data_IF_858350841038
#
_entry.id   IF_858350841038
#
_cell.length_a   1.000
_cell.length_b   1.000
_cell.length_c   1.000
_cell.angle_alpha   90.00
_cell.angle_beta   90.00
_cell.angle_gamma   90.00
#
_symmetry.space_group_name_H-M   'P 1'
#
loop_
_entity.id
_entity.type
_entity.pdbx_description
1 polymer ?
#
# COMPACT_ATOMS: atom_id res chain seq x y z
N UNK A 1 -63.46 -6.93 11.15
CA UNK A 1 -62.88 -5.79 11.14
C UNK A 1 -61.49 -6.31 11.13
N UNK A 2 -60.76 -6.84 10.05
CA UNK A 2 -59.33 -6.95 10.63
C UNK A 2 -58.84 -6.03 9.22
N UNK A 3 -57.50 -5.10 9.74
CA UNK A 3 -56.78 -4.34 8.98
C UNK A 3 -56.00 -5.17 8.75
N UNK A 4 -55.44 -5.59 7.93
CA UNK A 4 -53.99 -6.12 7.54
C UNK A 4 -53.21 -5.10 6.65
N UNK A 5 -52.02 -4.50 7.38
CA UNK A 5 -51.29 -3.68 7.04
C UNK A 5 -49.83 -4.25 6.02
N UNK A 6 -50.46 -3.84 5.20
CA UNK A 6 -48.77 -4.12 4.21
C UNK A 6 -47.73 -3.46 4.35
N UNK A 7 -46.37 -3.46 4.92
CA UNK A 7 -45.19 -2.52 4.98
C UNK A 7 -44.22 -2.95 3.67
N UNK A 8 -44.94 -2.22 2.70
CA UNK A 8 -43.95 -2.00 2.08
C UNK A 8 -42.54 -1.32 1.91
N UNK A 9 -41.24 -2.03 2.60
CA UNK A 9 -39.94 -2.18 2.85
C UNK A 9 -39.32 -1.87 1.47
N UNK A 10 -39.46 -0.35 0.72
CA UNK A 10 -38.45 0.29 -0.18
C UNK A 10 -36.92 -0.08 0.15
N UNK A 11 -36.22 -0.67 -0.04
CA UNK A 11 -34.86 -0.57 -0.34
C UNK A 11 -34.47 -0.24 -1.50
N UNK A 12 -34.26 1.22 -1.30
CA UNK A 12 -33.20 2.44 -1.82
C UNK A 12 -32.20 1.90 -1.85
N UNK A 13 -31.80 1.11 -3.11
CA UNK A 13 -30.19 0.71 -3.70
C UNK A 13 -29.25 2.09 -3.72
N UNK A 14 -29.21 2.53 -3.06
CA UNK A 14 -27.94 3.81 -3.53
C UNK A 14 -27.09 2.92 -4.51
N UNK A 15 -27.03 3.26 -5.42
CA UNK A 15 -26.21 2.93 -6.24
C UNK A 15 -24.88 4.35 -5.83
N UNK A 16 -24.25 3.94 -5.07
CA UNK A 16 -22.90 4.64 -4.52
C UNK A 16 -22.01 5.00 -6.15
N UNK A 17 -22.60 5.89 -6.85
CA UNK A 17 -21.25 6.26 -7.73
C UNK A 17 -19.86 6.59 -7.44
N UNK A 18 -19.11 5.58 -7.61
CA UNK A 18 -18.18 5.57 -6.57
C UNK A 18 -17.16 6.73 -7.55
N UNK A 19 -16.44 7.67 -6.66
CA UNK A 19 -15.86 8.59 -7.84
C UNK A 19 -14.75 8.24 -8.24
N UNK A 20 -14.67 8.24 -9.65
CA UNK A 20 -13.41 7.98 -10.31
C UNK A 20 -11.95 8.81 -10.17
N UNK A 21 -10.73 8.39 -10.53
CA UNK A 21 -9.68 9.11 -10.00
C UNK A 21 -9.64 10.35 -11.28
N UNK A 22 -10.57 10.13 -12.31
CA UNK A 22 -10.49 11.30 -13.38
C UNK A 22 -11.37 12.73 -12.62
N UNK A 23 -12.10 12.34 -11.60
CA UNK A 23 -12.78 13.04 -11.07
C UNK A 23 -12.14 14.08 -10.09
N UNK A 24 -10.64 13.89 -9.32
CA UNK A 24 -10.56 14.17 -8.52
C UNK A 24 -9.10 15.04 -9.20
N UNK A 25 -8.56 14.86 -10.42
CA UNK A 25 -7.79 15.89 -10.80
C UNK A 25 -8.04 17.19 -11.02
N UNK A 26 -7.26 18.09 -10.63
CA UNK A 26 -7.32 19.42 -10.76
C UNK A 26 -8.14 20.08 -11.91
N UNK A 27 -8.63 20.68 -12.38
CA UNK A 27 -8.68 21.33 -13.36
C UNK A 27 -7.37 22.45 -14.21
N UNK A 28 -7.40 23.14 -15.24
CA UNK A 28 -6.40 24.09 -15.67
C UNK A 28 -7.26 25.44 -14.88
N UNK A 29 -6.03 26.30 -14.64
CA UNK A 29 -6.50 27.23 -13.73
C UNK A 29 -6.78 27.15 -12.36
N UNK A 30 -6.30 26.05 -11.47
CA UNK A 30 -6.52 26.08 -10.20
C UNK A 30 -5.24 26.65 -9.86
N UNK A 31 -4.34 27.49 -10.50
CA UNK A 31 -3.66 28.34 -10.00
C UNK A 31 -3.19 29.32 -11.07
N UNK A 32 -3.27 30.59 -11.68
CA UNK A 32 -2.56 31.46 -12.52
C UNK A 32 -1.51 30.87 -13.27
N UNK A 33 -1.50 30.65 -14.34
CA UNK A 33 -0.47 30.07 -15.59
C UNK A 33 -0.40 28.53 -15.53
N UNK A 34 -0.60 27.81 -14.99
CA UNK A 34 -0.55 26.49 -14.86
C UNK A 34 -2.30 25.41 -15.95
N UNK A 35 -1.34 25.06 -16.32
CA UNK A 35 -2.33 24.85 -17.60
C UNK A 35 -2.32 22.93 -17.43
N UNK A 36 -3.64 22.35 -17.70
CA UNK A 36 -3.55 20.76 -17.36
C UNK A 36 -3.64 20.53 -18.54
N UNK A 37 -2.85 19.54 -18.66
CA UNK A 37 -2.49 18.27 -20.46
C UNK A 37 -3.88 17.65 -20.43
N UNK A 38 -3.10 16.82 -21.39
CA UNK A 38 -4.09 15.82 -21.76
C UNK A 38 -4.53 14.93 -21.08
N UNK A 39 -5.71 13.76 -20.18
CA UNK A 39 -5.94 13.17 -19.19
C UNK A 39 -5.80 11.77 -19.60
N UNK A 40 -4.64 10.76 -19.39
CA UNK A 40 -4.55 9.81 -19.55
C UNK A 40 -5.45 8.92 -18.47
N UNK A 41 -6.58 7.86 -18.46
CA UNK A 41 -7.13 7.16 -18.04
C UNK A 41 -6.82 5.93 -18.49
N UNK A 42 -6.72 4.88 -17.16
CA UNK A 42 -6.61 3.87 -17.46
C UNK A 42 -7.65 2.70 -16.63
N UNK A 43 -8.37 1.32 -16.64
CA UNK A 43 -8.61 0.65 -15.95
C UNK A 43 -7.84 -1.11 -16.19
N UNK A 44 -8.27 -1.66 -15.10
CA UNK A 44 -7.44 -2.99 -15.43
C UNK A 44 -6.37 -3.21 -15.68
N UNK A 45 -6.16 -4.13 -16.58
CA UNK A 45 -4.52 -4.33 -17.49
C UNK A 45 -4.53 -3.19 -18.72
N UNK A 46 -5.23 -2.44 -18.74
CA UNK A 46 -4.57 -0.89 -18.95
C UNK A 46 -3.24 -0.08 -18.36
N UNK A 47 -3.45 -0.20 -17.25
CA UNK A 47 -2.70 0.31 -16.23
C UNK A 47 -0.93 -0.24 -16.97
N UNK A 48 -0.88 -1.34 -17.98
CA UNK A 48 0.10 -1.81 -18.29
C UNK A 48 1.03 -0.78 -19.17
N UNK A 49 -0.02 -0.18 -19.90
CA UNK A 49 0.47 0.94 -20.65
C UNK A 49 0.79 2.26 -19.75
N UNK A 50 0.61 2.81 -18.79
CA UNK A 50 1.42 3.41 -17.81
C UNK A 50 2.27 2.64 -17.20
N UNK A 51 2.46 2.04 -16.36
CA UNK A 51 3.43 1.17 -15.32
C UNK A 51 3.76 0.22 -16.11
N UNK A 52 5.33 0.18 -17.03
CA UNK A 52 6.31 -1.13 -17.33
C UNK A 52 6.93 -1.46 -16.35
N UNK A 53 6.46 -3.07 -15.92
CA UNK A 53 7.31 -3.83 -15.18
C UNK A 53 6.87 -3.67 -13.54
N UNK A 54 5.85 -2.91 -13.09
CA UNK A 54 5.56 -2.90 -11.73
C UNK A 54 3.88 -2.50 -11.52
N UNK A 55 2.88 -2.87 -12.31
CA UNK A 55 1.59 -2.98 -12.74
C UNK A 55 0.92 -4.05 -11.71
N UNK A 56 1.74 -5.47 -12.28
CA UNK A 56 1.25 -6.16 -11.11
C UNK A 56 1.20 -5.85 -9.45
N UNK A 57 1.99 -5.60 -8.92
CA UNK A 57 1.77 -5.24 -7.80
C UNK A 57 0.44 -4.63 -7.50
N UNK A 58 0.01 -3.47 -8.52
CA UNK A 58 -0.85 -2.79 -8.02
C UNK A 58 -2.29 -3.73 -8.58
N UNK A 59 -2.08 -4.34 -9.45
CA UNK A 59 -3.73 -5.65 -9.56
C UNK A 59 -3.38 -6.47 -8.48
N UNK A 60 -2.28 -7.27 -7.52
CA UNK A 60 -2.40 -7.49 -6.58
C UNK A 60 -3.46 -6.61 -5.52
N UNK A 61 -3.27 -6.03 -5.39
CA UNK A 61 -3.87 -5.16 -4.54
C UNK A 61 -4.97 -4.41 -4.59
N UNK A 62 -5.76 -4.91 -5.91
CA UNK A 62 -7.15 -4.88 -6.02
C UNK A 62 -7.12 -3.13 -6.90
N UNK A 63 -6.25 -3.11 -7.79
CA UNK A 63 -6.20 -2.13 -9.32
C UNK A 63 -8.14 -1.63 -9.39
N UNK A 64 -8.61 -0.44 -9.31
CA UNK A 64 -10.02 -0.13 -10.47
C UNK A 64 -9.54 0.55 -11.51
N UNK A 65 -9.26 1.84 -11.16
CA UNK A 65 -8.74 2.66 -12.37
C UNK A 65 -7.58 4.14 -11.83
N UNK A 66 -6.61 4.64 -12.90
CA UNK A 66 -5.78 5.54 -12.56
C UNK A 66 -6.26 6.72 -13.72
N UNK A 67 -5.96 8.39 -13.18
CA UNK A 67 -6.12 8.73 -13.72
C UNK A 67 -4.51 9.90 -13.77
N UNK A 68 -3.76 10.13 -14.70
CA UNK A 68 -2.69 10.86 -14.78
C UNK A 68 -2.92 12.09 -16.04
N UNK A 69 -2.42 13.30 -15.49
CA UNK A 69 -2.17 14.42 -16.39
C UNK A 69 -0.88 15.06 -16.36
N UNK A 70 -0.01 15.85 -16.71
CA UNK A 70 0.56 17.06 -16.50
C UNK A 70 -0.34 18.42 -16.23
N UNK A 71 1.08 19.17 -15.38
CA UNK A 71 0.50 20.27 -15.52
C UNK A 71 1.61 20.82 -15.63
N UNK A 72 1.33 21.68 -16.72
CA UNK A 72 2.46 23.15 -17.12
C UNK A 72 2.41 24.59 -17.15
N UNK A 73 3.53 25.03 -16.85
CA UNK A 73 3.67 26.49 -16.42
C UNK A 73 4.83 27.20 -16.96
N UNK A 74 4.76 28.21 -18.20
CA UNK A 74 5.63 28.28 -19.10
C UNK A 74 7.06 28.99 -18.13
N UNK A 75 6.79 29.38 -17.16
CA UNK A 75 8.10 29.60 -16.33
C UNK A 75 8.73 29.11 -14.87
N UNK A 76 8.08 27.98 -14.79
CA UNK A 76 8.25 27.55 -13.62
C UNK A 76 8.91 26.23 -13.68
N UNK A 77 7.64 25.32 -14.77
CA UNK A 77 8.25 24.02 -14.88
C UNK A 77 7.07 23.22 -15.53
N UNK A 78 6.92 21.75 -15.00
CA UNK A 78 6.52 21.03 -15.17
C UNK A 78 6.15 19.92 -14.16
N UNK A 79 4.36 20.01 -13.51
CA UNK A 79 4.23 18.73 -12.92
C UNK A 79 3.09 17.77 -13.26
N UNK A 80 3.96 16.21 -12.98
CA UNK A 80 3.23 14.86 -12.96
C UNK A 80 2.44 14.13 -12.19
N UNK A 81 0.78 14.16 -12.22
CA UNK A 81 0.15 13.78 -11.47
C UNK A 81 -0.66 12.29 -11.79
N UNK A 82 -0.33 11.78 -10.92
CA UNK A 82 -1.25 10.44 -11.03
C UNK A 82 -2.05 9.83 -9.89
N UNK A 83 -3.32 9.45 -10.20
CA UNK A 83 -4.13 9.40 -9.18
C UNK A 83 -4.89 7.67 -9.14
N UNK A 84 -4.61 6.68 -8.08
CA UNK A 84 -4.62 5.23 -8.53
C UNK A 84 -5.51 5.22 -7.41
N UNK A 85 -7.06 4.92 -7.99
CA UNK A 85 -8.02 4.10 -7.33
C UNK A 85 -8.04 2.84 -6.91
N UNK A 86 -7.84 2.77 -5.61
CA UNK A 86 -7.61 0.89 -5.09
C UNK A 86 -9.21 0.84 -5.11
N UNK A 87 -9.18 -0.85 -4.74
CA UNK A 87 -10.75 -1.42 -4.17
C UNK A 87 -10.84 -1.13 -2.69
N UNK A 88 -10.03 -0.43 -1.93
CA UNK A 88 -10.40 -0.21 -0.89
C UNK A 88 -9.09 0.74 -0.17
N UNK A 89 -9.32 1.29 1.05
CA UNK A 89 -8.50 1.86 1.88
C UNK A 89 -6.91 1.19 1.97
N UNK A 90 -6.99 -0.09 2.75
CA UNK A 90 -5.69 -0.69 3.02
C UNK A 90 -5.38 -0.80 1.63
N UNK A 91 -5.89 -1.12 0.34
CA UNK A 91 -5.60 -1.33 -0.52
C UNK A 91 -4.49 0.22 -1.25
N UNK A 92 -5.08 1.00 -0.74
CA UNK A 92 -4.31 2.07 -1.63
C UNK A 92 -2.93 2.02 -0.35
N UNK A 93 -3.30 2.19 1.21
CA UNK A 93 -1.93 2.27 2.05
C UNK A 93 -1.12 0.90 1.90
N UNK A 94 -1.64 -0.31 1.30
CA UNK A 94 -0.74 -1.13 0.35
C UNK A 94 0.45 -0.33 -0.33
N UNK A 95 -0.38 0.02 -1.35
CA UNK A 95 0.66 0.63 -2.89
C UNK A 95 1.57 1.88 -2.36
N UNK A 96 0.66 2.38 -1.05
CA UNK A 96 1.64 3.52 -0.84
C UNK A 96 2.89 3.30 0.71
N UNK A 97 2.55 1.80 1.13
CA UNK A 97 3.68 1.42 1.73
C UNK A 97 4.86 0.92 1.42
N UNK A 98 4.42 0.87 0.08
CA UNK A 98 5.58 -0.26 -0.84
C UNK A 98 6.28 0.86 -1.61
N UNK A 99 6.15 2.57 -1.60
CA UNK A 99 7.01 3.17 -1.91
C UNK A 99 8.22 3.57 -1.34
N UNK A 100 9.50 2.84 -1.69
CA UNK A 100 10.75 2.54 -0.85
C UNK A 100 11.40 4.51 -1.28
N UNK A 101 10.50 5.35 -1.09
CA UNK A 101 11.37 6.78 -0.67
C UNK A 101 11.86 7.02 0.12
N UNK A 102 13.33 6.51 0.34
CA UNK A 102 14.22 6.16 1.14
C UNK A 102 14.92 7.86 1.67
N UNK A 103 14.23 8.57 1.89
CA UNK A 103 14.52 10.39 2.22
C UNK A 103 13.38 10.74 2.86
N UNK A 104 13.37 10.82 4.41
CA UNK A 104 12.13 12.02 5.03
C UNK A 104 10.71 11.23 4.70
N UNK A 105 10.53 10.02 5.68
CA UNK A 105 9.20 9.78 5.95
C UNK A 105 8.74 10.84 7.09
N UNK A 106 7.65 11.92 6.53
CA UNK A 106 7.19 12.90 7.73
C UNK A 106 5.56 12.55 7.37
N UNK A 107 5.68 11.32 8.60
CA UNK A 107 4.22 11.07 8.30
C UNK A 107 3.61 12.53 9.23
N UNK A 108 2.79 13.11 8.60
CA UNK A 108 1.91 14.08 9.18
C UNK A 108 0.53 13.46 9.73
N UNK A 109 -0.13 13.68 10.37
CA UNK A 109 -1.16 13.15 10.45
C UNK A 109 -2.48 13.85 9.38
N UNK A 110 -2.86 12.43 8.57
CA UNK A 110 -3.94 12.21 7.79
C UNK A 110 -3.84 13.96 6.82
N UNK A 111 -3.63 13.66 5.20
CA UNK A 111 -2.95 12.54 4.78
C UNK A 111 -1.28 12.04 5.11
N UNK A 112 -1.72 11.16 4.67
CA UNK A 112 0.02 10.74 4.78
C UNK A 112 0.75 10.34 3.54
N UNK A 113 1.79 11.50 3.61
CA UNK A 113 2.42 11.79 2.85
C UNK A 113 4.40 11.42 3.17
N UNK A 114 4.64 10.99 2.16
CA UNK A 114 6.25 10.52 1.84
C UNK A 114 6.65 11.63 0.56
N UNK A 115 7.99 12.65 1.11
CA UNK A 115 8.45 13.05 -0.02
C UNK A 115 9.97 12.55 -0.01
N UNK A 116 9.79 12.36 -1.43
CA UNK A 116 11.29 11.88 -1.44
C UNK A 116 12.10 12.38 -2.76
N UNK A 117 13.44 13.49 -2.26
CA UNK A 117 13.62 14.54 -3.64
C UNK A 117 12.49 15.30 -4.66
N UNK A 118 11.93 14.85 -5.66
CA UNK A 118 10.86 15.26 -6.69
C UNK A 118 10.07 14.56 -6.68
N UNK A 119 9.17 13.80 -5.31
CA UNK A 119 8.10 12.70 -6.20
C UNK A 119 7.36 13.27 -4.54
N UNK A 120 6.23 13.58 -4.48
CA UNK A 120 5.47 12.87 -3.36
C UNK A 120 4.50 11.59 -3.65
N UNK A 121 4.59 10.96 -2.72
CA UNK A 121 3.33 9.69 -2.59
C UNK A 121 2.38 9.99 -1.16
N UNK A 122 1.37 10.39 -1.57
CA UNK A 122 0.35 10.71 -0.58
C UNK A 122 -0.73 9.74 -0.63
N UNK A 123 -1.48 9.06 0.89
CA UNK A 123 -2.75 8.16 0.74
C UNK A 123 -3.49 9.01 1.31
N UNK A 124 -5.03 8.71 0.65
CA UNK A 124 -5.98 9.76 1.16
C UNK A 124 -7.41 8.56 0.84
N UNK A 125 -8.37 7.63 1.93
CA UNK A 125 -9.36 6.73 1.49
C UNK A 125 -8.32 5.46 0.86
N UNK A 126 -9.23 5.55 -0.36
CA UNK A 126 -9.19 4.06 -1.31
C UNK A 126 -8.26 4.66 -2.82
N UNK A 127 -7.58 5.58 -2.24
CA UNK A 127 -6.58 6.31 -3.47
C UNK A 127 -5.16 6.79 -2.87
N UNK A 128 -4.28 5.95 -3.91
CA UNK A 128 -3.00 6.24 -4.08
C UNK A 128 -2.42 7.67 -5.07
N UNK A 129 -2.05 8.46 -4.35
CA UNK A 129 -1.53 9.62 -5.53
C UNK A 129 0.12 9.95 -5.49
N UNK A 130 0.45 10.24 -6.75
CA UNK A 130 1.80 10.54 -6.54
C UNK A 130 1.91 12.07 -7.54
N UNK A 131 2.66 12.97 -7.00
CA UNK A 131 2.86 14.11 -7.66
C UNK A 131 4.26 14.05 -8.01
N UNK A 132 5.01 14.73 -9.12
CA UNK A 132 5.95 14.60 -9.49
C UNK A 132 6.41 15.95 -10.27
N UNK A 133 7.62 16.40 -10.10
CA UNK A 133 8.41 17.68 -10.93
C UNK A 133 9.33 17.47 -11.51
N UNK A 134 9.38 18.09 -12.74
CA UNK A 134 10.41 18.58 -13.55
C UNK A 134 10.51 19.55 -14.14
N UNK A 135 12.06 19.87 -14.35
CA UNK A 135 12.44 21.30 -15.12
C UNK A 135 12.40 22.21 -14.28
N UNK A 136 12.21 21.98 -12.86
CA UNK A 136 12.39 23.23 -12.24
C UNK A 136 13.34 23.51 -11.89
N UNK A 137 13.95 25.45 -11.92
CA UNK A 137 14.85 26.26 -11.09
C UNK A 137 14.74 25.78 -9.84
N UNK A 138 16.53 26.07 -9.40
CA UNK A 138 16.76 24.61 -8.45
C UNK A 138 16.34 25.18 -6.85
N UNK A 139 15.59 26.25 -6.96
CA UNK A 139 14.95 27.17 -5.55
C UNK A 139 13.87 26.04 -4.96
N UNK A 140 13.13 26.02 -5.52
CA UNK A 140 11.86 25.22 -4.19
C UNK A 140 10.83 24.45 -5.06
N UNK A 141 10.99 23.40 -4.11
CA UNK A 141 9.59 22.52 -4.07
C UNK A 141 8.02 23.47 -4.02
N UNK A 142 7.77 24.16 -4.97
CA UNK A 142 7.12 25.89 -5.06
C UNK A 142 5.42 25.47 -3.98
N UNK A 143 4.80 26.31 -3.39
CA UNK A 143 3.78 26.26 -2.35
C UNK A 143 2.89 26.00 -3.35
N UNK A 144 2.79 25.73 -5.18
CA UNK A 144 1.40 25.36 -6.25
C UNK A 144 2.31 23.74 -6.19
N UNK A 145 2.94 23.37 -5.42
CA UNK A 145 3.18 21.20 -4.90
C UNK A 145 2.29 21.31 -3.81
N UNK A 146 2.32 22.00 -2.95
CA UNK A 146 1.49 21.82 -1.79
C UNK A 146 0.07 21.80 -2.25
N UNK A 147 -0.32 22.68 -3.08
CA UNK A 147 -1.78 23.82 -3.35
C UNK A 147 -2.30 22.41 -3.85
N UNK A 148 -1.54 21.77 -5.19
CA UNK A 148 -1.90 20.88 -5.67
C UNK A 148 -3.05 19.56 -4.83
N UNK A 149 -1.82 19.28 -4.02
CA UNK A 149 -2.06 18.40 -3.16
C UNK A 149 -3.17 18.36 -2.24
N UNK A 150 -3.30 19.94 -1.32
CA UNK A 150 -4.51 19.93 -0.99
C UNK A 150 -6.13 19.89 -1.85
N UNK A 151 -5.87 20.36 -2.83
CA UNK A 151 -6.96 20.43 -3.80
C UNK A 151 -7.54 18.90 -4.19
N UNK A 152 -6.21 18.07 -4.21
CA UNK A 152 -6.55 16.74 -5.03
C UNK A 152 -7.17 15.82 -3.43
N UNK A 153 -6.33 16.46 -2.47
CA UNK A 153 -6.53 15.61 -1.13
C UNK A 153 -8.33 16.02 -0.51
N UNK A 154 -8.57 17.36 -0.82
CA UNK A 154 -9.60 17.73 -0.37
C UNK A 154 -11.00 17.54 -0.87
N UNK A 155 -11.11 17.02 -2.55
CA UNK A 155 -11.96 16.44 -2.67
C UNK A 155 -12.20 14.66 -2.86
N UNK A 156 -11.49 14.00 -1.60
CA UNK A 156 -11.47 12.51 -1.59
C UNK A 156 -12.42 12.88 0.31
N UNK A 157 -13.32 12.23 -0.14
CA UNK A 157 -14.31 12.80 1.42
C UNK A 157 -13.93 11.32 2.02
N UNK A 158 -12.86 10.70 1.63
CA UNK A 158 -12.53 9.12 2.89
C UNK A 158 -11.56 9.51 3.74
N UNK A 159 -11.68 8.65 4.68
CA UNK A 159 -11.14 9.19 6.22
C UNK A 159 -9.69 8.01 6.02
N UNK A 160 -8.63 8.17 6.27
CA UNK A 160 -7.30 7.34 6.15
C UNK A 160 -7.61 6.08 7.59
N UNK A 161 -7.85 5.09 7.53
CA UNK A 161 -7.98 4.11 8.41
C UNK A 161 -6.64 3.34 8.30
N UNK A 162 -5.70 3.40 9.36
CA UNK A 162 -4.84 2.73 9.30
C UNK A 162 -5.45 0.73 9.74
N UNK A 163 -4.12 -0.06 8.64
CA UNK A 163 -4.91 -1.83 9.61
C UNK A 163 -4.42 -1.92 10.88
N UNK A 164 -4.98 -1.99 11.34
CA UNK A 164 -5.25 -2.13 13.18
C UNK A 164 -3.83 -3.05 13.36
N UNK A 165 -3.35 -4.17 12.44
CA UNK A 165 -1.98 -4.32 12.33
C UNK A 165 -0.51 -3.79 12.66
N UNK A 166 -1.31 -2.21 11.95
CA UNK A 166 -0.05 -1.74 11.51
C UNK A 166 -0.17 -0.24 12.53
N UNK A 167 -1.22 -0.26 13.70
CA UNK A 167 -1.17 0.82 14.38
C UNK A 167 -0.52 0.51 15.69
N UNK A 168 -0.22 -0.77 15.90
CA UNK A 168 0.48 -1.32 17.03
C UNK A 168 2.06 -0.64 17.22
N UNK A 169 2.52 -0.61 15.70
CA UNK A 169 3.95 0.12 15.46
C UNK A 169 3.72 1.92 15.52
N UNK A 170 2.83 2.05 15.14
CA UNK A 170 2.55 3.67 15.09
C UNK A 170 3.00 4.47 16.37
N UNK A 171 1.80 3.84 17.33
CA UNK A 171 2.17 4.23 18.77
C UNK A 171 3.83 4.15 19.65
N UNK A 172 4.58 3.38 18.76
CA UNK A 172 5.78 3.72 19.65
C UNK A 172 7.04 4.35 19.03
N UNK A 173 6.12 5.82 18.23
CA UNK A 173 7.11 6.85 17.42
C UNK A 173 8.26 6.60 16.78
N UNK A 174 8.40 5.60 16.30
CA UNK A 174 9.46 4.97 15.76
C UNK A 174 9.36 5.50 14.03
N UNK A 175 10.41 6.08 13.70
CA UNK A 175 10.34 6.01 12.06
C UNK A 175 11.16 4.65 11.58
N UNK A 176 10.29 3.88 11.40
CA UNK A 176 10.92 1.97 10.71
C UNK A 176 10.83 2.27 9.26
N UNK A 177 11.73 1.79 8.40
CA UNK A 177 11.14 1.33 7.03
C UNK A 177 9.66 0.16 6.89
N UNK A 178 8.53 0.44 6.83
CA UNK A 178 7.64 -0.14 6.81
C UNK A 178 6.65 -0.93 5.33
N UNK A 179 5.91 -1.67 5.10
CA UNK A 179 5.47 -2.50 4.59
C UNK A 179 4.05 -3.05 4.87
N UNK A 180 3.17 -2.47 4.09
CA UNK A 180 1.79 -3.00 4.41
C UNK A 180 1.34 -4.49 3.04
N UNK A 181 1.44 -5.79 2.95
CA UNK A 181 1.77 -6.49 2.31
C UNK A 181 0.57 -7.44 1.97
N UNK A 182 -0.07 -7.49 0.79
CA UNK A 182 -1.77 -8.02 0.54
C UNK A 182 -1.74 -9.15 -0.46
N UNK A 183 -0.41 -9.72 -0.37
CA UNK A 183 -0.10 -11.31 -1.36
C UNK A 183 1.39 -11.47 -1.47
N UNK A 184 1.80 -12.24 -2.63
CA UNK A 184 3.34 -12.60 -2.75
C UNK A 184 3.80 -12.63 -3.32
N UNK A 185 3.76 -11.27 -4.43
CA UNK A 185 4.37 -10.76 -4.67
C UNK A 185 4.65 -9.32 -3.97
N UNK A 186 3.63 -8.72 -3.07
CA UNK A 186 4.41 -8.00 -1.98
C UNK A 186 5.01 -8.72 -0.84
N UNK A 187 4.69 -9.59 -0.68
CA UNK A 187 6.15 -10.09 -0.04
C UNK A 187 7.13 -10.48 -0.46
N UNK A 188 7.43 -11.05 -1.75
CA UNK A 188 8.62 -10.89 -2.87
C UNK A 188 9.42 -9.54 -2.58
N UNK A 189 8.77 -8.56 -3.07
CA UNK A 189 9.31 -7.04 -2.59
C UNK A 189 9.83 -6.77 -1.21
N UNK A 190 9.76 -7.55 -0.37
CA UNK A 190 10.38 -7.21 0.83
C UNK A 190 11.27 -8.14 1.16
N UNK A 191 10.89 -9.16 0.94
CA UNK A 191 11.59 -10.44 1.33
C UNK A 191 10.72 -11.72 0.91
N UNK A 192 12.15 -12.36 -0.23
CA UNK A 192 11.73 -13.35 -0.79
C UNK A 192 11.97 -14.77 -0.43
N UNK A 193 10.78 -15.76 0.13
CA UNK A 193 10.78 -17.11 0.10
C UNK A 193 11.16 -17.92 -0.70
N UNK A 194 10.65 -17.49 -1.61
CA UNK A 194 10.81 -18.68 -2.91
C UNK A 194 9.93 -18.26 -3.97
N UNK A 195 9.36 -18.64 -4.83
CA UNK A 195 8.29 -18.71 -6.07
C UNK A 195 6.97 -19.00 -5.45
N UNK A 196 7.08 -19.91 -4.73
CA UNK A 196 5.65 -20.49 -3.60
C UNK A 196 4.90 -19.58 -2.74
N UNK A 197 3.77 -19.41 -2.74
CA UNK A 197 3.28 -18.72 -1.46
C UNK A 197 3.16 -19.14 -0.52
N UNK A 198 4.20 -19.69 0.12
CA UNK A 198 4.01 -20.85 1.56
C UNK A 198 3.29 -20.12 2.56
N UNK A 199 3.09 -18.79 2.77
CA UNK A 199 2.41 -17.82 3.98
C UNK A 199 1.37 -17.97 3.51
N UNK A 200 0.16 -18.65 2.23
CA UNK A 200 -1.05 -18.23 1.87
C UNK A 200 -1.29 -16.53 2.49
N UNK A 201 -0.99 -16.03 1.68
CA UNK A 201 -0.86 -14.32 2.60
C UNK A 201 -2.06 -13.74 2.26
N UNK A 202 -2.65 -13.35 3.42
CA UNK A 202 -4.08 -12.17 3.79
C UNK A 202 -3.90 -11.29 3.70
N UNK A 203 -2.61 -10.56 4.97
CA UNK A 203 -2.36 -9.81 5.14
C UNK A 203 -0.93 -10.09 5.86
N UNK A 204 0.10 -8.60 5.49
CA UNK A 204 1.37 -8.79 6.46
C UNK A 204 1.79 -7.51 6.97
N UNK A 205 2.08 -6.96 7.91
CA UNK A 205 3.04 -5.91 8.42
C UNK A 205 4.55 -6.12 8.69
N UNK A 206 5.34 -5.41 7.28
CA UNK A 206 7.06 -5.68 7.83
C UNK A 206 7.36 -4.14 8.61
N UNK A 207 8.37 -4.52 9.54
CA UNK A 207 8.77 -3.80 10.09
C UNK A 207 10.61 -3.57 9.89
N UNK A 208 11.32 -2.60 9.20
CA UNK A 208 12.91 -3.35 9.75
C UNK A 208 13.35 -2.22 10.51
N UNK A 209 13.45 -2.12 11.26
CA UNK A 209 14.59 -1.33 12.54
C UNK A 209 16.06 -1.08 11.82
N UNK A 210 16.32 -1.74 11.11
CA UNK A 210 17.94 -1.30 10.52
C UNK A 210 18.90 -2.52 10.89
N UNK A 211 18.42 -3.12 12.32
CA UNK A 211 19.21 -4.24 12.86
C UNK A 211 18.26 -5.55 12.82
N UNK A 212 17.24 -5.98 12.44
CA UNK A 212 16.15 -6.88 12.89
C UNK A 212 14.86 -6.16 11.53
N UNK A 213 14.70 -7.32 10.80
CA UNK A 213 13.20 -7.19 9.81
C UNK A 213 12.48 -8.42 10.49
N UNK A 214 10.76 -7.55 10.69
CA UNK A 214 9.98 -8.22 11.59
C UNK A 214 9.24 -8.31 10.20
N UNK A 215 8.03 -9.53 10.24
CA UNK A 215 6.99 -9.37 9.09
C UNK A 215 6.36 -9.98 9.75
N UNK A 216 4.98 -9.41 10.26
CA UNK A 216 3.75 -10.33 11.59
C UNK A 216 2.69 -10.34 10.12
N UNK A 217 2.59 -11.46 10.13
CA UNK A 217 1.38 -11.85 8.85
C UNK A 217 0.40 -12.01 10.27
N UNK A 218 -1.21 -11.59 9.31
CA UNK A 218 -2.39 -11.80 10.32
C UNK A 218 -3.13 -12.86 9.42
N UNK A 219 -3.84 -13.45 9.99
CA UNK A 219 -5.22 -14.64 9.31
C UNK A 219 -5.95 -13.98 10.01
N UNK A 220 -7.23 -14.49 8.84
CA UNK A 220 -8.79 -14.62 9.70
C UNK A 220 -9.25 -15.43 10.62
N UNK A 221 -8.19 -16.28 10.86
CA UNK A 221 -8.66 -17.45 11.85
C UNK A 221 -7.57 -18.18 12.19
N UNK A 222 -7.48 -18.75 13.68
CA UNK A 222 -6.77 -19.15 14.16
C UNK A 222 -6.05 -20.57 13.44
N UNK A 223 -7.18 -21.34 13.00
CA UNK A 223 -6.88 -22.68 12.82
C UNK A 223 -6.20 -22.26 11.00
N UNK A 224 -6.76 -21.31 10.25
CA UNK A 224 -5.87 -21.04 9.57
C UNK A 224 -4.53 -21.14 9.30
N UNK A 225 -4.25 -19.88 10.29
CA UNK A 225 -2.58 -19.78 10.58
C UNK A 225 -1.78 -21.03 11.02
N UNK A 226 -2.64 -21.68 12.00
CA UNK A 226 -1.58 -23.25 12.40
C UNK A 226 -1.46 -23.84 11.25
N UNK A 227 -2.05 -23.98 10.38
CA UNK A 227 -2.70 -24.84 9.13
C UNK A 227 -1.26 -24.13 8.43
N UNK A 228 -1.50 -22.93 8.01
CA UNK A 228 -0.36 -22.52 7.78
C UNK A 228 1.26 -22.50 8.15
N UNK A 229 1.50 -21.87 9.24
CA UNK A 229 2.36 -22.46 9.91
C UNK A 229 3.26 -23.55 9.98
N UNK A 230 2.37 -24.78 10.08
CA UNK A 230 2.89 -26.09 10.35
C UNK A 230 3.64 -26.51 8.63
N UNK A 231 2.80 -26.05 7.64
CA UNK A 231 3.01 -26.39 6.11
C UNK A 231 4.66 -24.91 6.21
N UNK A 232 4.62 -24.38 6.39
CA UNK A 232 5.75 -23.42 5.98
C UNK A 232 7.29 -24.09 7.27
N UNK A 233 7.03 -24.55 8.19
CA UNK A 233 7.49 -25.14 8.69
C UNK A 233 8.36 -26.45 8.23
N UNK A 234 7.28 -27.09 7.63
CA UNK A 234 7.93 -28.50 6.50
C UNK A 234 8.62 -27.91 5.25
N UNK A 235 7.94 -26.80 4.94
CA UNK A 235 8.48 -26.85 3.71
C UNK A 235 10.06 -26.49 3.98
N UNK A 236 10.17 -25.22 4.80
CA UNK A 236 11.55 -24.71 5.39
C UNK A 236 12.09 -25.69 5.93
N UNK A 237 11.90 -26.86 6.49
CA UNK A 237 13.10 -27.99 7.00
C UNK A 237 13.24 -28.86 5.94
N UNK A 238 12.15 -28.65 4.55
CA UNK A 238 12.64 -30.03 3.65
C UNK A 238 13.30 -29.21 2.41
N UNK A 239 13.36 -28.18 2.00
CA UNK A 239 13.83 -27.38 0.65
C UNK A 239 15.33 -26.90 0.94
N UNK A 240 16.08 -26.93 0.11
CA UNK A 240 17.59 -26.61 -0.14
C UNK A 240 18.22 -25.16 -0.22
N UNK A 241 16.59 -24.62 0.02
CA UNK A 241 16.81 -22.99 -0.11
C UNK A 241 17.19 -22.34 1.68
N UNK A 242 16.84 -23.25 2.84
CA UNK A 242 17.12 -22.74 4.28
C UNK A 242 17.93 -23.84 4.69
N UNK A 243 18.58 -23.91 5.66
CA UNK A 243 19.83 -24.51 6.44
C UNK A 243 19.69 -24.35 7.84
N UNK A 244 20.03 -25.20 8.48
CA UNK A 244 20.34 -25.14 10.49
C UNK A 244 18.64 -25.16 11.01
N UNK A 245 17.68 -26.34 10.15
CA UNK A 245 16.89 -25.91 10.90
C UNK A 245 16.86 -26.55 12.46
N UNK A 246 16.41 -25.71 13.34
CA UNK A 246 15.61 -25.86 14.20
C UNK A 246 14.70 -25.78 15.28
N UNK A 247 13.73 -26.37 16.02
CA UNK A 247 12.13 -26.18 16.68
C UNK A 247 13.05 -26.56 18.13
N UNK A 248 12.15 -25.63 18.74
CA UNK A 248 12.44 -25.65 20.31
C UNK A 248 11.20 -26.34 20.81
N UNK A 249 9.98 -25.98 20.13
CA UNK A 249 8.44 -26.25 20.35
C UNK A 249 7.36 -26.78 19.02
N UNK A 250 6.17 -26.78 18.77
CA UNK A 250 5.32 -26.88 17.87
C UNK A 250 5.09 -25.50 17.77
N UNK A 251 5.55 -24.12 18.10
CA UNK A 251 4.94 -22.89 17.76
C UNK A 251 6.02 -22.06 18.05
N UNK A 252 7.37 -22.44 17.46
CA UNK A 252 9.04 -21.60 17.87
C UNK A 252 9.82 -23.23 16.76
N UNK A 253 10.30 -22.16 15.58
CA UNK A 253 11.89 -22.69 14.86
C UNK A 253 12.14 -21.69 14.20
N UNK A 254 13.45 -22.18 13.82
CA UNK A 254 14.95 -21.30 13.11
C UNK A 254 15.00 -22.14 11.60
N UNK A 255 15.14 -20.91 11.46
CA UNK A 255 16.31 -21.67 10.32
C UNK A 255 17.32 -20.39 9.63
N UNK A 256 18.31 -20.93 8.84
CA UNK A 256 19.21 -19.84 7.84
C UNK A 256 18.92 -19.77 6.60
N UNK A 257 18.75 -18.82 5.82
CA UNK A 257 18.78 -18.18 4.51
C UNK A 257 20.22 -18.70 3.46
N UNK A 258 20.41 -17.77 2.28
CA UNK A 258 21.31 -19.00 1.65
C UNK A 258 21.95 -17.66 1.77
N UNK A 259 21.71 -16.49 2.27
CA UNK A 259 22.60 -15.11 2.40
C UNK A 259 23.72 -15.11 3.50
N UNK A 260 22.78 -16.12 4.86
CA UNK A 260 23.11 -16.25 6.17
C UNK A 260 22.24 -15.57 7.37
N UNK A 261 21.05 -15.24 6.52
CA UNK A 261 20.49 -14.16 7.77
C UNK A 261 19.70 -15.74 8.28
N UNK A 262 19.48 -15.43 9.68
CA UNK A 262 18.67 -16.21 10.41
C UNK A 262 17.47 -15.73 10.76
N UNK A 263 16.43 -16.30 10.81
CA UNK A 263 14.56 -16.78 10.48
C UNK A 263 14.82 -17.05 11.96
N UNK A 264 14.27 -16.59 12.77
CA UNK A 264 12.98 -16.96 13.58
C UNK A 264 11.18 -17.12 13.62
N UNK A 265 10.82 -18.19 13.27
CA UNK A 265 9.24 -17.99 13.08
C UNK A 265 8.59 -18.42 14.16
N UNK A 266 7.65 -17.83 14.34
CA UNK A 266 6.70 -17.83 15.66
C UNK A 266 5.48 -17.81 15.72
N UNK A 267 4.82 -18.98 16.28
CA UNK A 267 3.19 -18.82 16.06
C UNK A 267 2.20 -17.82 17.37
N UNK A 268 1.49 -17.24 16.99
CA UNK A 268 1.14 -16.54 18.39
C UNK A 268 -0.47 -16.30 17.68
N UNK A 269 -1.99 -16.75 18.10
CA UNK A 269 -3.13 -16.61 17.84
C UNK A 269 -3.06 -16.89 16.48
N UNK A 270 -3.94 -16.00 16.14
CA UNK A 270 -4.06 -16.41 14.42
C UNK A 270 -2.80 -15.32 13.52
N UNK A 271 -1.40 -15.14 14.52
CA UNK A 271 -0.68 -14.47 13.50
C UNK A 271 0.91 -15.59 13.88
N UNK A 272 1.37 -15.57 12.32
CA UNK A 272 2.96 -16.11 12.23
C UNK A 272 3.61 -14.53 12.48
N UNK A 273 4.83 -14.51 12.88
CA UNK A 273 6.10 -13.82 13.26
C UNK A 273 7.39 -13.87 12.57
N UNK A 274 7.93 -13.57 11.64
CA UNK A 274 9.45 -13.85 11.13
C UNK A 274 9.83 -12.46 11.33
N UNK A 275 10.96 -13.25 12.46
CA UNK A 275 12.32 -11.91 12.60
C UNK A 275 13.46 -12.18 11.85
N UNK A 276 14.03 -11.48 11.02
CA UNK A 276 15.02 -11.78 10.22
C UNK A 276 16.14 -10.82 10.68
N UNK A 277 17.17 -11.11 11.55
CA UNK A 277 18.39 -10.76 11.48
C UNK A 277 19.85 -11.44 10.81
#
# INVERSE_FOLDING_TARGET
>A
MRVTLFLILLLTVFSLSSQTSKEILPNSGWQEGWQKGEVQFYKGDDLFFLINGGADLYMEYGFVDVAAADYVHSSLGKLYVEIYKMENEKAAFGIFSMSKASSLVKIAPSPWIIMADKFLHIWKGSYYITISGADFNKAGFSIDYLMLMSLITDKIKEENILPETFTKYEKEGCIYDFAYIMGPLALNNVYSFGFQDIFNVESAVMIDTGVVKIIEFEYSNVQKCEETYRNVSDFMMRTNRFSSYSSEDNTLFSVTDRNGKILIISLKENRIIVEIS
#
